data_IF_397405089647
#
_entry.id   IF_397405089647
#
_cell.length_a   1.000
_cell.length_b   1.000
_cell.length_c   1.000
_cell.angle_alpha   90.00
_cell.angle_beta   90.00
_cell.angle_gamma   90.00
#
_symmetry.space_group_name_H-M   'P 1'
#
loop_
_entity.id
_entity.type
_entity.pdbx_description
1 polymer ?
#
# COMPACT_ATOMS: atom_id res chain seq x y z
N UNK A 1 -0.25 -26.62 -8.43
CA UNK A 1 -0.59 -26.40 -6.90
C UNK A 1 0.57 -25.86 -6.54
N UNK A 2 0.16 -24.37 -6.16
CA UNK A 2 1.06 -23.96 -5.56
C UNK A 2 1.25 -23.97 -4.25
N UNK A 3 2.69 -23.87 -3.85
CA UNK A 3 2.62 -24.88 -2.52
C UNK A 3 2.33 -23.78 -1.49
N UNK A 4 2.13 -24.78 -0.71
CA UNK A 4 2.31 -23.44 1.08
C UNK A 4 3.01 -22.80 1.27
N UNK A 5 4.74 -22.60 1.28
CA UNK A 5 5.34 -21.37 0.70
C UNK A 5 5.17 -20.21 0.51
N UNK A 6 3.89 -20.44 0.40
CA UNK A 6 3.52 -18.99 -0.19
C UNK A 6 3.04 -18.49 0.90
N UNK A 7 2.21 -18.85 2.17
CA UNK A 7 1.60 -18.76 3.47
C UNK A 7 1.91 -18.72 4.65
N UNK A 8 3.15 -19.41 4.66
CA UNK A 8 3.97 -19.19 5.65
C UNK A 8 5.42 -19.08 5.25
N UNK A 9 5.94 -18.49 5.30
CA UNK A 9 7.84 -18.13 4.37
C UNK A 9 8.13 -17.75 6.06
N UNK A 10 9.06 -19.15 6.30
CA UNK A 10 10.04 -19.00 7.48
C UNK A 10 11.43 -19.38 7.04
N UNK A 11 11.72 -17.68 6.58
CA UNK A 11 13.14 -17.81 6.16
C UNK A 11 14.32 -18.01 7.31
N UNK A 12 15.79 -18.16 6.83
CA UNK A 12 16.56 -18.07 7.94
C UNK A 12 17.06 -16.75 8.35
N UNK A 13 16.29 -16.09 8.86
CA UNK A 13 16.72 -14.46 9.20
C UNK A 13 15.60 -13.76 9.48
N UNK A 14 15.95 -12.46 9.85
CA UNK A 14 14.76 -11.19 10.35
C UNK A 14 13.84 -11.08 9.50
N UNK A 15 12.58 -11.03 9.28
CA UNK A 15 11.78 -10.27 8.77
C UNK A 15 12.17 -8.73 8.23
N UNK A 16 12.48 -8.51 6.99
CA UNK A 16 12.56 -7.36 6.48
C UNK A 16 11.48 -6.59 5.55
N UNK A 17 10.52 -5.70 6.20
CA UNK A 17 9.72 -5.08 5.03
C UNK A 17 10.59 -3.84 4.07
N UNK A 18 10.64 -4.45 2.65
CA UNK A 18 11.54 -3.75 1.45
C UNK A 18 10.63 -2.45 1.18
N UNK A 19 9.02 -2.96 1.02
CA UNK A 19 8.69 -1.79 0.63
C UNK A 19 6.83 -2.36 0.43
N UNK A 20 5.85 -1.49 -0.35
CA UNK A 20 4.70 -1.82 -0.72
C UNK A 20 4.31 -1.83 -2.07
N UNK A 21 3.30 -2.54 -2.36
CA UNK A 21 3.12 -2.55 -3.63
C UNK A 21 1.01 -1.87 -3.61
N UNK A 22 0.32 -1.73 -4.61
CA UNK A 22 -0.63 -1.91 -4.49
C UNK A 22 -1.67 -3.20 -4.23
N UNK A 23 -2.07 -3.13 -3.08
CA UNK A 23 -2.74 -4.28 -2.46
C UNK A 23 -2.00 -5.52 -1.85
N UNK A 24 -0.32 -4.83 -1.71
CA UNK A 24 0.59 -5.85 -0.97
C UNK A 24 1.42 -5.41 -0.58
N UNK A 25 2.66 -6.14 -0.78
CA UNK A 25 3.98 -5.62 0.02
C UNK A 25 5.38 -6.67 -0.64
N UNK A 26 6.49 -6.11 -0.21
CA UNK A 26 7.18 -6.72 -0.85
C UNK A 26 8.52 -7.21 0.65
N UNK A 27 8.70 -8.19 1.31
CA UNK A 27 9.15 -8.60 2.32
C UNK A 27 10.55 -10.00 1.67
N UNK A 28 11.91 -9.71 2.34
CA UNK A 28 12.79 -10.80 2.33
C UNK A 28 13.17 -10.94 0.42
N UNK A 29 12.78 -9.83 -0.45
CA UNK A 29 12.67 -10.26 -1.91
C UNK A 29 11.58 -10.86 -2.46
N UNK A 30 10.68 -10.95 -1.66
CA UNK A 30 9.30 -11.78 -2.30
C UNK A 30 7.94 -10.82 -1.98
N UNK A 31 7.17 -10.77 -2.99
CA UNK A 31 6.07 -10.44 -3.33
C UNK A 31 4.86 -10.86 -2.59
N UNK A 32 3.65 -10.46 -1.69
CA UNK A 32 2.79 -10.99 -1.44
C UNK A 32 1.58 -9.82 -1.47
N UNK A 33 0.71 -10.53 -1.90
CA UNK A 33 -0.75 -9.68 -1.95
C UNK A 33 -1.27 -10.17 -0.77
N UNK A 34 -2.50 -8.82 -0.40
CA UNK A 34 -3.12 -9.11 0.83
C UNK A 34 -2.62 -8.40 2.11
N UNK A 35 -3.47 -8.81 3.28
CA UNK A 35 -2.73 -8.13 4.49
C UNK A 35 -1.73 -9.73 5.30
N UNK A 36 -0.78 -8.60 5.67
CA UNK A 36 0.01 -9.82 6.72
C UNK A 36 0.24 -9.59 7.74
N UNK A 37 0.65 -10.42 8.21
CA UNK A 37 1.51 -10.37 9.80
C UNK A 37 3.05 -10.91 9.88
N UNK A 38 3.78 -9.60 10.16
CA UNK A 38 4.82 -9.77 10.38
C UNK A 38 5.56 -10.15 11.39
N UNK A 39 5.97 -11.33 11.58
CA UNK A 39 6.68 -11.79 13.41
C UNK A 39 8.47 -11.00 12.89
N UNK A 40 9.30 -11.41 14.20
CA UNK A 40 10.74 -11.01 14.11
C UNK A 40 11.39 -12.22 12.93
N UNK A 41 11.03 -13.21 13.30
CA UNK A 41 11.88 -14.12 11.46
C UNK A 41 10.84 -15.16 10.69
N UNK A 42 9.45 -14.83 10.68
CA UNK A 42 8.56 -14.86 10.23
C UNK A 42 7.31 -13.94 9.78
N UNK A 43 6.80 -14.56 8.31
CA UNK A 43 5.50 -13.79 8.19
C UNK A 43 4.70 -14.49 7.88
N UNK A 44 3.34 -13.84 7.90
CA UNK A 44 2.03 -15.07 7.35
C UNK A 44 1.25 -14.05 6.73
N UNK A 45 0.51 -14.67 5.52
CA UNK A 45 -0.80 -14.19 4.89
C UNK A 45 -2.25 -13.96 6.47
N UNK A 46 -2.34 -13.12 6.35
CA UNK A 46 -3.59 -12.24 6.82
C UNK A 46 -5.14 -12.25 6.98
N UNK A 47 -6.18 -13.19 7.21
CA UNK A 47 -7.05 -13.12 6.83
C UNK A 47 -8.05 -12.15 7.29
N UNK A 48 -7.21 -10.53 6.59
CA UNK A 48 -8.44 -8.94 7.13
C UNK A 48 -8.31 -8.01 6.12
N UNK A 49 -9.30 -8.32 5.35
CA UNK A 49 -9.50 -7.26 4.25
C UNK A 49 -9.55 -5.50 4.93
N UNK A 50 -10.22 -5.28 5.96
CA UNK A 50 -10.29 -3.95 6.41
C UNK A 50 -9.80 -3.95 7.63
N UNK A 51 -9.87 -2.46 8.93
CA UNK A 51 -9.40 -2.36 9.91
C UNK A 51 -10.67 -2.58 10.62
N UNK A 52 -12.00 -2.77 10.36
CA UNK A 52 -13.09 -3.27 11.37
C UNK A 52 -12.56 -4.63 11.34
N UNK A 53 -11.91 -5.64 10.63
CA UNK A 53 -12.32 -6.85 10.48
C UNK A 53 -10.81 -7.74 11.75
N UNK A 54 -9.67 -6.24 12.18
CA UNK A 54 -8.90 -6.54 13.67
C UNK A 54 -9.54 -6.52 14.16
N UNK A 55 -9.64 -8.15 14.81
CA UNK A 55 -9.87 -8.76 16.37
C UNK A 55 -9.09 -9.12 17.09
N UNK A 56 -9.68 -9.34 17.97
CA UNK A 56 -8.74 -10.50 19.34
C UNK A 56 -8.45 -11.42 18.21
N UNK A 57 -9.73 -12.47 17.81
CA UNK A 57 -10.01 -13.53 17.25
C UNK A 57 -8.56 -13.44 15.99
N UNK A 58 -8.95 -12.27 15.61
CA UNK A 58 -7.85 -12.36 14.08
C UNK A 58 -6.36 -12.09 14.83
N UNK A 59 -6.14 -11.72 15.73
CA UNK A 59 -4.62 -11.38 16.38
C UNK A 59 -4.46 -12.62 17.44
N UNK A 60 -5.12 -14.13 17.14
CA UNK A 60 -5.09 -15.10 18.32
C UNK A 60 -3.63 -15.74 18.13
N UNK A 61 -2.95 -15.31 17.31
CA UNK A 61 -1.37 -15.78 16.63
C UNK A 61 -0.23 -14.93 17.99
N UNK A 62 -1.16 -13.82 18.82
CA UNK A 62 -0.11 -12.94 19.47
C UNK A 62 0.14 -14.10 20.67
N UNK A 63 -1.26 -14.95 21.41
CA UNK A 63 -1.15 -15.99 22.42
C UNK A 63 -0.28 -17.00 22.28
N UNK A 64 0.14 -17.26 21.18
CA UNK A 64 1.15 -18.43 20.53
C UNK A 64 2.52 -18.34 20.47
N UNK A 65 2.85 -16.65 20.62
CA UNK A 65 4.23 -16.83 20.68
C UNK A 65 4.84 -16.57 22.18
N UNK A 66 6.00 -16.92 22.14
CA UNK A 66 7.15 -17.20 23.52
C UNK A 66 8.51 -16.43 23.26
N UNK A 67 8.63 -15.58 23.53
CA UNK A 67 7.71 -14.45 24.30
C UNK A 67 6.68 -14.12 23.85
N UNK A 68 5.75 -13.33 24.77
CA UNK A 68 4.71 -12.43 23.76
C UNK A 68 5.52 -11.39 23.64
N UNK A 69 4.76 -10.61 22.75
CA UNK A 69 4.96 -9.65 21.90
C UNK A 69 4.78 -8.10 22.50
N UNK A 70 6.08 -7.58 22.88
CA UNK A 70 5.86 -6.22 23.28
C UNK A 70 5.15 -4.83 22.76
N UNK A 71 4.94 -5.25 21.46
CA UNK A 71 4.55 -3.91 20.52
C UNK A 71 3.89 -4.57 19.34
N UNK A 72 2.67 -4.33 19.22
CA UNK A 72 1.83 -4.49 17.89
C UNK A 72 1.86 -2.90 16.99
N UNK A 73 2.32 -2.96 16.01
CA UNK A 73 2.49 -2.10 14.98
C UNK A 73 1.48 -2.31 13.59
N UNK A 74 0.34 -1.40 14.20
CA UNK A 74 -1.15 -1.87 12.82
C UNK A 74 -0.95 -0.67 12.14
N UNK A 75 -0.46 -1.37 10.68
CA UNK A 75 -0.39 -0.43 9.43
C UNK A 75 -2.01 -0.25 8.91
N UNK A 76 -2.40 0.76 8.96
CA UNK A 76 -3.82 1.15 8.45
C UNK A 76 -4.40 1.36 6.99
N UNK A 77 -3.39 0.92 6.05
CA UNK A 77 -3.56 1.23 4.75
C UNK A 77 -2.74 2.91 4.38
N UNK A 78 -3.69 3.50 3.94
CA UNK A 78 -3.00 4.81 3.28
C UNK A 78 -3.15 6.02 4.09
N UNK A 79 -4.26 5.89 5.54
CA UNK A 79 -3.94 6.69 6.43
C UNK A 79 -4.47 6.28 7.62
N UNK A 80 -3.57 6.78 8.90
CA UNK A 80 -3.95 6.14 9.72
C UNK A 80 -5.64 6.44 10.56
N UNK A 81 -5.70 5.13 11.02
CA UNK A 81 -6.79 5.35 11.72
C UNK A 81 -7.14 4.48 13.01
N UNK A 82 -7.53 4.96 14.16
CA UNK A 82 -7.64 4.19 15.23
C UNK A 82 -8.29 3.08 15.08
N UNK A 83 -7.69 1.94 16.38
CA UNK A 83 -8.57 1.28 16.82
C UNK A 83 -9.64 0.76 17.38
N UNK A 84 -10.53 0.25 17.76
CA UNK A 84 -11.61 0.56 18.48
C UNK A 84 -10.98 0.27 20.19
N UNK A 85 -11.47 1.08 21.28
CA UNK A 85 -11.03 1.24 22.55
C UNK A 85 -10.96 0.09 23.00
N UNK A 86 -11.52 -0.55 22.95
CA UNK A 86 -12.32 -2.25 23.50
C UNK A 86 -11.01 -2.95 22.93
N UNK A 87 -10.57 -3.38 21.95
CA UNK A 87 -9.11 -3.62 21.28
C UNK A 87 -7.94 -3.47 21.68
N UNK A 88 -7.83 -2.02 21.92
CA UNK A 88 -6.55 -1.91 22.18
C UNK A 88 -6.54 -1.84 23.62
N UNK A 89 -7.18 -1.65 24.57
CA UNK A 89 -7.64 -2.22 26.18
C UNK A 89 -6.71 -3.71 26.37
N UNK A 90 -7.85 -4.50 25.58
CA UNK A 90 -7.69 -5.97 25.78
C UNK A 90 -5.96 -6.50 25.06
N UNK A 91 -5.70 -5.63 24.30
CA UNK A 91 -4.07 -5.73 24.14
C UNK A 91 -3.21 -5.21 25.18
N UNK A 92 -3.41 -4.41 25.57
CA UNK A 92 -2.78 -3.45 26.72
C UNK A 92 -3.02 -4.70 27.99
N UNK A 93 -3.70 -4.94 28.51
CA UNK A 93 -3.86 -6.34 29.28
C UNK A 93 -3.09 -7.29 29.49
N UNK A 94 -2.81 -7.58 28.09
CA UNK A 94 -1.39 -8.87 27.95
C UNK A 94 -0.46 -7.89 28.02
N UNK A 95 -0.16 -6.90 28.29
CA UNK A 95 0.96 -6.18 28.29
C UNK A 95 1.47 -5.51 26.86
N UNK A 96 0.96 -5.90 25.60
CA UNK A 96 0.99 -5.48 24.30
C UNK A 96 0.48 -4.17 23.80
N UNK A 97 1.63 -3.19 23.45
CA UNK A 97 1.99 -1.79 23.56
C UNK A 97 1.05 -1.66 21.93
N UNK A 98 0.22 -0.77 21.41
CA UNK A 98 -0.48 -0.85 20.30
C UNK A 98 0.49 0.77 19.55
N UNK A 99 1.08 0.12 18.37
CA UNK A 99 1.20 1.68 17.42
C UNK A 99 0.22 1.64 15.94
N UNK A 100 -0.18 2.71 16.24
CA UNK A 100 -1.03 2.39 14.90
C UNK A 100 -0.59 3.52 13.59
N UNK A 101 -0.65 2.97 12.65
CA UNK A 101 0.40 4.32 11.59
C UNK A 101 -0.39 3.85 10.49
N UNK A 102 -0.02 4.45 9.43
CA UNK A 102 -0.09 4.39 8.26
C UNK A 102 0.61 3.64 7.92
N UNK A 103 0.54 2.82 6.87
CA UNK A 103 1.70 1.60 6.15
C UNK A 103 2.48 1.84 5.64
N UNK A 104 2.91 3.16 5.19
CA UNK A 104 4.36 3.64 4.84
C UNK A 104 5.24 3.39 6.30
N UNK A 105 5.09 4.13 6.99
CA UNK A 105 5.30 4.51 8.28
C UNK A 105 5.39 2.99 8.88
N UNK A 106 4.49 2.40 9.15
CA UNK A 106 4.45 0.89 10.04
C UNK A 106 5.80 0.36 9.18
N UNK A 107 6.24 0.27 7.90
CA UNK A 107 7.08 -0.49 7.56
C UNK A 107 8.48 0.02 7.91
N UNK A 108 8.87 0.88 8.18
CA UNK A 108 9.86 1.39 8.83
C UNK A 108 10.04 1.18 9.95
N UNK A 109 9.21 1.34 10.98
CA UNK A 109 9.41 1.36 12.25
C UNK A 109 9.33 -0.14 12.71
N UNK A 110 8.22 -1.20 12.34
CA UNK A 110 8.47 -2.60 12.95
C UNK A 110 9.91 -2.71 12.18
N UNK A 111 10.69 -3.01 11.08
CA UNK A 111 12.12 -2.71 10.88
C UNK A 111 13.20 -2.18 12.01
N UNK A 112 12.45 -1.09 12.29
CA UNK A 112 13.82 -0.15 13.44
C UNK A 112 13.70 -1.32 14.56
N UNK A 113 12.44 -1.60 15.29
CA UNK A 113 12.50 -2.09 16.66
C UNK A 113 12.64 -3.46 16.21
N UNK A 114 12.38 -4.31 14.97
CA UNK A 114 12.66 -5.54 14.88
C UNK A 114 14.58 -5.63 14.76
N UNK A 115 15.19 -4.51 14.36
CA UNK A 115 16.90 -4.36 13.97
C UNK A 115 16.78 -4.58 15.53
N UNK A 116 16.37 -3.11 15.95
CA UNK A 116 16.83 -3.59 17.82
C UNK A 116 16.77 -4.47 18.39
N UNK A 117 16.15 -5.87 18.15
CA UNK A 117 15.86 -6.81 18.82
C UNK A 117 14.73 -7.21 19.82
N UNK A 118 13.87 -5.92 19.75
CA UNK A 118 12.46 -6.07 20.25
C UNK A 118 11.46 -6.81 19.47
N UNK A 119 11.00 -8.21 20.44
CA UNK A 119 9.30 -8.48 20.38
C UNK A 119 8.11 -8.03 19.59
N UNK A 120 8.33 -7.39 18.46
CA UNK A 120 7.52 -6.36 17.52
C UNK A 120 6.93 -7.51 16.66
N UNK A 121 5.37 -6.90 16.49
CA UNK A 121 4.40 -8.28 15.28
C UNK A 121 4.27 -6.64 14.61
N UNK A 122 4.05 -6.79 13.33
CA UNK A 122 3.77 -5.68 12.43
C UNK A 122 2.35 -6.43 11.97
N UNK A 123 1.20 -5.89 12.28
CA UNK A 123 -0.17 -6.25 11.48
C UNK A 123 -0.19 -5.12 10.37
N UNK A 124 -0.15 -5.38 8.70
CA UNK A 124 -0.16 -4.49 8.21
C UNK A 124 -1.47 -5.15 7.12
N UNK A 125 -2.43 -3.45 7.11
CA UNK A 125 -3.68 -3.78 5.73
C UNK A 125 -2.35 -2.99 4.63
N UNK A 126 -2.55 -3.43 3.40
CA UNK A 126 -1.84 -2.93 1.67
C UNK A 126 -3.13 -1.69 1.84
N UNK A 127 -2.10 -1.03 1.02
CA UNK A 127 -2.47 0.24 0.91
C UNK A 127 -3.16 0.04 -0.94
N UNK A 128 -4.51 -0.23 -0.72
CA UNK A 128 -5.33 -0.30 -1.83
C UNK A 128 -5.53 1.32 -1.85
N UNK A 129 -5.60 1.71 -3.10
CA UNK A 129 -6.38 3.06 -3.14
C UNK A 129 -7.50 3.09 -3.30
N UNK A 130 -8.02 3.94 -2.49
CA UNK A 130 -9.56 4.05 -2.02
C UNK A 130 -9.90 4.57 -3.47
N UNK A 131 -10.56 3.61 -3.94
CA UNK A 131 -11.37 3.83 -5.46
C UNK A 131 -12.43 4.31 -4.88
N UNK A 132 -12.36 5.78 -4.50
CA UNK A 132 -13.48 6.27 -4.33
C UNK A 132 -14.31 6.57 -5.65
N UNK A 133 -15.44 5.73 -4.92
CA UNK A 133 -16.92 6.15 -5.71
C UNK A 133 -17.16 7.59 -6.17
N UNK A 134 -16.79 7.69 -7.32
CA UNK A 134 -16.96 9.25 -7.75
C UNK A 134 -18.23 8.14 -8.29
N UNK A 135 -19.19 8.40 -8.19
CA UNK A 135 -20.60 8.49 -9.03
C UNK A 135 -20.75 9.00 -10.36
N UNK A 136 -21.23 8.82 -11.32
CA UNK A 136 -22.48 8.90 -12.18
C UNK A 136 -22.08 9.02 -13.57
N UNK A 137 -23.02 7.80 -14.33
CA UNK A 137 -22.92 7.64 -15.67
C UNK A 137 -22.95 9.18 -16.58
N UNK A 138 -22.14 9.15 -17.62
CA UNK A 138 -22.20 9.92 -18.90
C UNK A 138 -22.07 8.81 -20.50
N UNK A 139 -22.69 7.83 -20.11
CA UNK A 139 -22.65 7.45 -21.95
C UNK A 139 -23.66 7.79 -22.62
N UNK A 140 -23.16 8.95 -23.28
CA UNK A 140 -24.20 10.52 -23.77
C UNK A 140 -23.44 9.43 -25.38
N UNK A 141 -24.02 8.78 -26.16
CA UNK A 141 -23.92 8.83 -27.36
C UNK A 141 -24.93 9.60 -28.27
N UNK A 142 -24.89 10.39 -29.12
CA UNK A 142 -25.13 10.99 -30.05
C UNK A 142 -23.92 11.99 -31.14
N UNK A 143 -23.75 11.12 -31.96
CA UNK A 143 -24.68 11.23 -33.62
C UNK A 143 -24.69 12.75 -34.11
N UNK A 144 -24.33 12.68 -35.17
CA UNK A 144 -24.82 13.30 -36.68
C UNK A 144 -24.71 15.10 -36.31
N UNK A 145 -24.31 15.03 -38.00
CA UNK A 145 -24.57 16.39 -38.92
C UNK A 145 -24.23 17.67 -38.87
N UNK A 146 -22.70 17.95 -39.43
CA UNK A 146 -22.91 18.95 -40.73
C UNK A 146 -23.26 20.11 -40.93
N UNK A 147 -21.93 21.04 -41.47
CA UNK A 147 -21.96 21.26 -42.69
C UNK A 147 -21.95 22.78 -42.93
N UNK A 148 -21.74 23.47 -43.58
CA UNK A 148 -21.02 24.61 -44.44
C UNK A 148 -20.92 26.07 -43.40
N UNK A 149 -20.39 26.97 -43.54
CA UNK A 149 -19.73 27.46 -44.50
C UNK A 149 -19.22 29.10 -44.48
N UNK A 150 -18.42 30.02 -45.35
CA UNK A 150 -17.21 29.73 -46.38
C UNK A 150 -16.34 30.88 -46.55
N UNK A 151 -15.89 31.20 -47.68
CA UNK A 151 -15.26 32.10 -48.40
C UNK A 151 -14.25 33.09 -47.56
N UNK A 152 -13.01 33.01 -48.21
CA UNK A 152 -12.11 33.27 -49.66
C UNK A 152 -11.44 35.02 -49.62
N UNK A 153 -10.77 35.28 -49.52
CA UNK A 153 -9.55 34.72 -50.60
C UNK A 153 -8.18 35.66 -50.66
N UNK A 154 -7.37 35.80 -51.00
CA UNK A 154 -6.22 36.34 -51.11
C UNK A 154 -4.85 36.37 -51.09
N UNK A 155 -4.27 35.14 -51.86
CA UNK A 155 -3.65 35.72 -53.46
C UNK A 155 -2.30 35.97 -53.03
N UNK A 156 -1.12 35.25 -53.16
CA UNK A 156 -0.06 35.45 -54.04
C UNK A 156 1.52 35.85 -53.37
N UNK A 157 2.42 35.11 -53.79
CA UNK A 157 3.77 34.82 -53.27
C UNK A 157 4.12 36.08 -55.02
N UNK A 158 5.69 36.16 -54.75
CA UNK A 158 6.66 35.65 -54.66
C UNK A 158 8.00 36.34 -54.37
N UNK A 159 9.00 35.56 -54.04
CA UNK A 159 10.53 35.74 -54.46
C UNK A 159 11.01 36.88 -54.16
N UNK A 160 12.57 36.91 -52.83
CA UNK A 160 13.62 37.18 -53.82
C UNK A 160 14.79 36.65 -52.82
N UNK A 161 15.95 36.18 -52.52
CA UNK A 161 17.18 36.10 -52.65
C UNK A 161 17.75 37.31 -51.60
N UNK A 162 18.30 37.13 -50.97
CA UNK A 162 20.41 37.11 -50.54
C UNK A 162 20.59 37.27 -49.54
N UNK A 163 21.83 36.46 -49.90
CA UNK A 163 22.57 35.45 -48.35
C UNK A 163 24.10 36.70 -48.52
N UNK A 164 24.52 37.10 -47.12
CA UNK A 164 25.38 37.81 -46.69
C UNK A 164 25.54 37.19 -45.32
N UNK A 165 26.75 36.30 -44.93
CA UNK A 165 28.04 36.76 -44.91
C UNK A 165 28.36 37.89 -43.99
N UNK A 166 28.65 37.64 -42.57
CA UNK A 166 29.97 37.36 -41.90
C UNK A 166 30.01 38.08 -40.49
N UNK A 167 31.14 37.37 -39.51
CA UNK A 167 31.91 36.86 -39.50
C UNK A 167 32.07 36.84 -38.02
N UNK A 168 32.74 36.11 -37.46
CA UNK A 168 33.67 35.46 -36.41
C UNK A 168 33.62 36.50 -34.85
#
# INVERSE_FOLDING_TARGET
MSSLSSVIAAERGKTRLQGYLPGGFILNNTQVEGAILCLPELWLMWDVVTLRDVTIESLAILDLMAPPPEVLVVGCGARVRRLPEALTRQLAERGIAVEELDTRNALSYFNFLNDEGRVVVGALLPCSEDSGGGSSDETGRSADAAAAGGRDGGQQAPDKQQGRRERD
#
